data_IF_646084345750
#
_entry.id   IF_646084345750
#
_cell.length_a   1.000
_cell.length_b   1.000
_cell.length_c   1.000
_cell.angle_alpha   90.00
_cell.angle_beta   90.00
_cell.angle_gamma   90.00
#
_symmetry.space_group_name_H-M   'P 1'
#
loop_
_entity.id
_entity.type
_entity.pdbx_description
1 polymer ?
#
# COMPACT_ATOMS: atom_id res chain seq x y z
N UNK A 1 8.41 -6.31 -27.02
CA UNK A 1 7.34 -6.28 -25.67
C UNK A 1 6.50 -6.85 -26.38
N UNK A 2 5.65 -7.61 -25.52
CA UNK A 2 4.22 -8.04 -25.72
C UNK A 2 3.22 -6.95 -25.59
N UNK A 3 2.50 -6.69 -26.43
CA UNK A 3 1.32 -6.04 -26.05
C UNK A 3 0.28 -6.07 -25.10
N UNK A 4 -0.43 -5.21 -24.12
CA UNK A 4 -1.05 -5.49 -23.13
C UNK A 4 -2.63 -5.85 -24.13
N UNK A 5 -3.74 -6.71 -23.41
CA UNK A 5 -4.69 -6.39 -24.04
C UNK A 5 -5.76 -5.82 -23.25
N UNK A 6 -6.50 -5.55 -24.77
CA UNK A 6 -7.49 -3.94 -24.60
C UNK A 6 -7.98 -4.05 -23.13
N UNK A 7 -8.48 -4.92 -22.54
CA UNK A 7 -9.18 -4.92 -21.23
C UNK A 7 -8.45 -4.35 -20.48
N UNK A 8 -6.84 -4.69 -20.23
CA UNK A 8 -5.35 -3.88 -19.31
C UNK A 8 -5.76 -2.10 -19.39
N UNK A 9 -6.14 -1.82 -21.07
CA UNK A 9 -5.55 -0.57 -21.23
C UNK A 9 -7.14 0.14 -20.97
N UNK A 10 -8.19 -0.71 -20.44
CA UNK A 10 -9.23 0.07 -20.51
C UNK A 10 -9.38 0.12 -19.24
N UNK A 11 -8.67 0.34 -18.35
CA UNK A 11 -8.32 0.31 -17.18
C UNK A 11 -8.42 2.16 -16.35
N UNK A 12 -9.47 3.15 -15.97
CA UNK A 12 -8.57 4.12 -16.27
C UNK A 12 -7.41 4.36 -14.97
N UNK A 13 -6.99 5.14 -15.37
CA UNK A 13 -6.19 5.99 -14.04
C UNK A 13 -6.24 6.34 -12.56
N UNK A 14 -6.18 5.93 -11.64
CA UNK A 14 -6.79 6.03 -10.48
C UNK A 14 -6.57 7.64 -10.09
N UNK A 15 -7.72 8.61 -9.86
CA UNK A 15 -7.25 9.64 -9.69
C UNK A 15 -6.74 10.08 -8.15
N UNK A 16 -6.85 9.18 -7.35
CA UNK A 16 -5.98 9.35 -5.84
C UNK A 16 -4.63 9.01 -5.62
N UNK A 17 -4.22 8.68 -7.02
CA UNK A 17 -2.64 8.43 -7.10
C UNK A 17 -1.84 9.87 -7.51
N UNK A 18 -3.01 11.00 -7.67
CA UNK A 18 -2.14 12.33 -8.61
C UNK A 18 -2.04 13.00 -6.74
N UNK A 19 -3.41 12.27 -6.15
CA UNK A 19 -3.17 13.35 -4.83
C UNK A 19 -2.01 12.32 -3.72
N UNK A 20 -1.54 11.42 -3.63
CA UNK A 20 -0.68 10.50 -2.93
C UNK A 20 0.91 11.19 -3.52
N UNK A 21 1.25 11.49 -4.92
CA UNK A 21 1.91 11.95 -5.47
C UNK A 21 2.64 13.62 -4.99
N UNK A 22 1.07 13.85 -5.11
CA UNK A 22 1.01 15.30 -4.67
C UNK A 22 1.68 15.70 -3.27
N UNK A 23 1.47 15.18 -2.60
CA UNK A 23 1.87 15.11 -0.89
C UNK A 23 3.64 14.65 -0.98
N UNK A 24 3.55 13.64 -1.52
CA UNK A 24 5.04 13.01 -1.51
C UNK A 24 6.23 13.96 -2.06
N UNK A 25 5.91 14.89 -3.40
CA UNK A 25 6.07 15.67 -4.03
C UNK A 25 6.08 16.92 -2.68
N UNK A 26 5.38 17.82 -1.88
CA UNK A 26 5.37 18.47 -1.50
C UNK A 26 6.03 18.36 -0.16
N UNK A 27 6.32 16.82 0.61
CA UNK A 27 6.85 16.57 1.46
C UNK A 27 8.24 16.72 1.24
N UNK A 28 9.23 16.34 0.35
CA UNK A 28 10.33 16.24 -0.53
C UNK A 28 10.90 17.61 -0.57
N UNK A 29 10.15 18.48 -0.82
CA UNK A 29 10.18 19.87 -1.04
C UNK A 29 10.85 21.01 0.10
N UNK A 30 9.90 20.08 0.99
CA UNK A 30 10.72 20.81 2.60
C UNK A 30 10.18 22.05 2.53
N UNK A 31 9.11 22.12 1.99
CA UNK A 31 8.58 23.48 2.24
C UNK A 31 7.67 23.85 3.83
N UNK A 32 7.31 23.09 4.61
CA UNK A 32 6.50 22.62 5.63
C UNK A 32 5.72 21.55 5.88
N UNK A 33 4.72 21.45 6.74
CA UNK A 33 4.02 20.31 7.13
C UNK A 33 2.94 19.91 6.11
N UNK A 34 2.78 18.71 5.79
CA UNK A 34 2.01 18.13 5.16
C UNK A 34 1.00 17.07 5.45
N UNK A 35 -0.40 17.53 5.84
CA UNK A 35 -1.40 16.56 6.71
C UNK A 35 -2.34 16.08 5.81
N UNK A 36 -2.01 14.55 5.67
CA UNK A 36 -2.66 13.38 4.61
C UNK A 36 -3.92 13.14 4.85
N UNK A 37 -5.03 13.93 4.65
CA UNK A 37 -6.69 13.31 5.06
C UNK A 37 -7.02 11.96 4.11
N UNK A 38 -6.04 11.81 3.03
CA UNK A 38 -6.77 10.98 2.31
C UNK A 38 -6.28 9.26 2.74
N UNK A 39 -5.68 9.21 3.23
CA UNK A 39 -5.14 7.81 3.84
C UNK A 39 -6.14 6.80 4.05
N UNK A 40 -6.75 5.50 3.59
CA UNK A 40 -7.51 4.70 3.89
C UNK A 40 -7.42 3.98 4.52
N UNK A 41 -6.10 3.42 4.93
CA UNK A 41 -5.33 2.70 6.41
C UNK A 41 -5.54 3.39 7.45
N UNK A 42 -5.65 2.70 8.76
CA UNK A 42 -5.95 2.67 9.65
C UNK A 42 -4.02 3.48 10.37
N UNK A 43 -3.77 4.19 10.81
CA UNK A 43 -2.72 4.52 11.73
C UNK A 43 -1.78 3.81 13.17
N UNK A 44 -2.86 3.07 13.40
CA UNK A 44 -2.09 1.42 14.41
C UNK A 44 -1.84 0.64 13.91
N UNK A 45 -0.34 0.41 14.48
CA UNK A 45 -0.19 -1.14 13.93
C UNK A 45 -0.93 -1.98 14.46
N UNK A 46 -1.07 -3.34 13.38
CA UNK A 46 -1.91 -5.03 13.61
C UNK A 46 -1.21 -5.39 15.65
N UNK A 47 -2.92 -6.00 15.91
CA UNK A 47 -2.19 -6.18 17.18
C UNK A 47 -1.10 -7.23 17.53
N UNK A 48 -0.66 -6.58 18.18
CA UNK A 48 0.17 -8.22 19.27
C UNK A 48 -0.22 -9.92 18.47
N UNK A 49 -1.28 -9.75 19.25
CA UNK A 49 -2.07 -11.16 18.85
C UNK A 49 -1.69 -11.84 17.06
N UNK A 50 -1.82 -11.20 16.34
CA UNK A 50 -1.83 -11.07 15.36
C UNK A 50 -0.44 -11.29 14.71
N UNK A 51 0.99 -10.62 15.34
CA UNK A 51 1.99 -10.70 14.80
C UNK A 51 2.80 -11.71 14.93
N UNK A 52 2.20 -11.89 16.37
CA UNK A 52 2.92 -13.47 16.77
C UNK A 52 2.61 -14.64 16.11
N UNK A 53 0.77 -14.71 15.94
CA UNK A 53 0.68 -15.56 15.20
C UNK A 53 1.11 -15.91 13.86
N UNK A 54 1.25 -15.00 13.11
CA UNK A 54 1.77 -15.00 11.92
C UNK A 54 2.92 -15.28 12.22
N UNK A 55 4.03 -14.98 13.36
CA UNK A 55 5.40 -15.36 13.05
C UNK A 55 5.49 -16.88 13.90
N UNK A 56 4.88 -17.06 14.42
CA UNK A 56 4.51 -18.41 14.49
C UNK A 56 4.60 -19.57 13.52
N UNK A 57 3.25 -19.11 12.69
CA UNK A 57 3.13 -20.31 11.46
C UNK A 57 4.05 -20.16 10.44
N UNK A 58 5.08 -19.12 10.22
CA UNK A 58 6.14 -18.71 9.52
C UNK A 58 7.08 -19.87 9.68
N UNK A 59 7.54 -19.40 11.55
CA UNK A 59 8.42 -20.59 12.40
C UNK A 59 8.42 -21.64 11.89
N UNK A 60 6.91 -22.51 12.08
CA UNK A 60 6.53 -23.77 11.64
C UNK A 60 6.30 -24.52 10.64
N UNK A 61 6.36 -23.39 9.20
CA UNK A 61 6.82 -23.41 8.30
C UNK A 61 5.14 -23.93 7.38
N UNK A 62 4.36 -23.29 7.90
CA UNK A 62 3.13 -23.41 7.29
C UNK A 62 3.28 -22.24 6.50
N UNK A 63 3.99 -22.44 4.89
CA UNK A 63 4.31 -21.87 3.94
C UNK A 63 3.58 -22.46 3.07
N UNK A 64 3.01 -23.82 2.91
CA UNK A 64 2.67 -24.47 1.80
C UNK A 64 1.20 -24.76 1.93
N UNK A 65 0.52 -24.88 0.80
CA UNK A 65 -0.60 -25.76 0.45
C UNK A 65 -1.20 -26.69 1.14
N UNK A 66 -2.34 -26.71 1.93
CA UNK A 66 -3.42 -28.02 2.72
C UNK A 66 -3.11 -28.97 1.67
#
# INVERSE_FOLDING_TARGET
MPHPSLRGQLIPFSPIRTMFRLADEMERAGGGPVFRLHVGDPDFAPPASVIEATAAALRTGKTHYA
#
